data_IF_051082990859
#
_entry.id   IF_051082990859
#
_cell.length_a   1.000
_cell.length_b   1.000
_cell.length_c   1.000
_cell.angle_alpha   90.00
_cell.angle_beta   90.00
_cell.angle_gamma   90.00
#
_symmetry.space_group_name_H-M   'P 1'
#
loop_
_entity.id
_entity.type
_entity.pdbx_description
1 polymer ?
#
# COMPACT_ATOMS: atom_id res chain seq x y z
N UNK A 1 13.13 1.42 12.24
CA UNK A 1 11.95 2.07 11.78
C UNK A 1 11.22 2.88 12.77
N UNK A 2 11.34 4.22 12.01
CA UNK A 2 10.66 5.06 13.23
C UNK A 2 9.91 5.72 12.65
N UNK A 3 8.93 5.46 11.64
CA UNK A 3 7.63 6.06 10.54
C UNK A 3 6.83 6.00 11.60
N UNK A 4 5.74 6.97 12.13
CA UNK A 4 5.07 7.09 12.50
C UNK A 4 3.44 7.11 12.29
N UNK A 5 2.26 6.49 12.94
CA UNK A 5 0.68 6.47 11.83
C UNK A 5 0.69 8.05 11.28
N UNK A 6 0.95 8.94 11.75
CA UNK A 6 0.91 10.39 11.33
C UNK A 6 1.22 10.67 10.29
N UNK A 7 2.61 10.50 9.95
CA UNK A 7 3.82 10.50 9.08
C UNK A 7 3.13 9.45 7.90
N UNK A 8 2.35 8.06 7.74
CA UNK A 8 1.56 7.28 7.09
C UNK A 8 0.23 8.30 6.49
N UNK A 9 -0.53 8.27 7.71
CA UNK A 9 -1.16 9.26 7.39
C UNK A 9 -1.48 9.87 6.61
N UNK A 10 -0.35 10.99 6.30
CA UNK A 10 -0.21 12.46 5.17
C UNK A 10 0.31 11.41 4.28
N UNK A 11 1.01 11.04 4.24
CA UNK A 11 1.56 10.17 3.04
C UNK A 11 0.24 9.94 1.96
N UNK A 12 -0.03 8.61 2.69
CA UNK A 12 -1.66 8.06 1.74
C UNK A 12 -2.37 8.76 1.63
N UNK A 13 -2.61 9.86 2.16
CA UNK A 13 -3.97 11.04 1.95
C UNK A 13 -3.37 12.11 0.76
N UNK A 14 -2.27 12.14 0.51
CA UNK A 14 -1.60 13.34 -0.20
C UNK A 14 -1.02 12.03 -1.48
N UNK A 15 -0.85 11.28 -1.70
CA UNK A 15 -0.87 10.39 -2.67
C UNK A 15 -2.37 9.68 -3.07
N UNK A 16 -3.09 9.61 -2.70
CA UNK A 16 -4.36 9.01 -3.31
C UNK A 16 -5.36 10.80 -3.38
N UNK A 17 -5.08 11.64 -2.40
CA UNK A 17 -5.34 12.96 -3.06
C UNK A 17 -5.07 13.29 -4.82
N UNK A 18 -3.64 13.47 -4.66
CA UNK A 18 -3.21 14.42 -5.49
C UNK A 18 -3.21 13.39 -7.09
N UNK A 19 -2.50 12.34 -7.05
CA UNK A 19 -2.59 11.43 -7.70
C UNK A 19 -3.98 10.47 -8.58
N UNK A 20 -5.08 10.40 -7.34
CA UNK A 20 -6.23 9.75 -7.62
C UNK A 20 -7.32 10.44 -7.70
N UNK A 21 -6.69 11.79 -6.94
CA UNK A 21 -8.50 12.64 -6.47
C UNK A 21 -9.47 12.02 -5.36
N UNK A 22 -8.88 10.99 -5.30
CA UNK A 22 -9.74 9.95 -4.12
C UNK A 22 -9.46 10.59 -2.75
N UNK A 23 -9.85 10.92 -2.01
CA UNK A 23 -9.98 11.26 -0.24
C UNK A 23 -10.08 10.10 0.34
N UNK A 24 -8.62 9.66 0.84
CA UNK A 24 -8.50 9.01 2.08
C UNK A 24 -8.35 9.34 2.96
N UNK A 25 -9.01 8.68 4.41
CA UNK A 25 -9.46 8.88 5.66
C UNK A 25 -8.87 7.94 6.88
N UNK A 26 -8.10 8.65 7.61
CA UNK A 26 -7.64 7.20 8.73
C UNK A 26 -8.42 6.60 9.47
N UNK A 27 -8.27 5.23 9.79
CA UNK A 27 -9.54 4.55 10.41
C UNK A 27 -8.65 4.15 11.83
N UNK A 28 -9.49 3.59 13.15
CA UNK A 28 -8.38 3.15 14.02
C UNK A 28 -7.93 1.58 13.71
N UNK A 29 -9.19 1.18 12.89
CA UNK A 29 -8.72 -0.67 12.25
C UNK A 29 -9.94 -0.81 11.92
N UNK A 30 -9.83 -2.36 10.76
CA UNK A 30 -11.45 -2.55 9.94
C UNK A 30 -12.20 -3.26 11.13
N UNK A 31 -13.42 -3.68 10.54
CA UNK A 31 -13.90 -4.24 11.54
C UNK A 31 -14.29 -5.77 10.40
N UNK A 32 -13.77 -5.43 9.13
CA UNK A 32 -13.98 -6.50 7.95
C UNK A 32 -12.74 -7.45 8.23
N UNK A 33 -12.66 -8.19 8.15
CA UNK A 33 -11.42 -9.72 7.82
C UNK A 33 -10.91 -9.14 5.88
N UNK A 34 -10.10 -9.74 5.60
CA UNK A 34 -9.49 -9.42 3.82
C UNK A 34 -10.57 -10.40 3.58
N UNK A 35 -11.96 -10.51 3.59
CA UNK A 35 -13.07 -10.93 2.78
C UNK A 35 -13.23 -10.89 1.57
N UNK A 36 -13.08 -11.16 0.53
CA UNK A 36 -13.69 -11.29 -0.64
C UNK A 36 -12.09 -11.06 -1.87
N UNK A 37 -11.85 -10.80 -3.02
CA UNK A 37 -10.73 -10.63 -3.29
C UNK A 37 -10.01 -9.62 -2.99
N UNK A 38 -8.47 -9.38 -2.99
CA UNK A 38 -7.70 -8.57 -2.64
C UNK A 38 -6.25 -8.35 -3.39
N UNK A 39 -6.24 -6.84 -3.54
CA UNK A 39 -4.99 -6.65 -4.32
C UNK A 39 -3.87 -6.34 -3.23
N UNK A 40 -2.50 -6.72 -3.10
CA UNK A 40 -1.38 -6.60 -2.06
C UNK A 40 -0.21 -6.33 -3.34
N UNK A 41 0.44 -5.01 -2.62
CA UNK A 41 1.42 -4.26 -3.50
C UNK A 41 2.25 -4.42 -2.27
N UNK A 42 4.07 -4.70 -2.47
CA UNK A 42 4.93 -5.09 -1.84
C UNK A 42 5.70 -4.50 -2.59
N UNK A 43 6.80 -3.49 -1.57
CA UNK A 43 8.06 -2.48 -1.82
C UNK A 43 8.92 -3.08 -0.34
N UNK A 44 10.01 -3.40 -1.50
CA UNK A 44 11.58 -4.16 -0.15
C UNK A 44 12.22 -2.42 0.01
N UNK A 45 12.62 -2.34 1.04
CA UNK A 45 13.38 -1.25 1.82
C UNK A 45 15.03 -1.62 2.24
N UNK A 46 15.87 -1.20 1.37
CA UNK A 46 17.22 -1.92 1.41
C UNK A 46 18.35 -0.51 2.03
N UNK A 47 19.23 -0.65 2.80
CA UNK A 47 20.52 0.19 3.06
C UNK A 47 20.42 0.13 4.16
N UNK A 48 20.59 1.20 4.79
CA UNK A 48 20.85 1.92 6.12
C UNK A 48 19.37 1.57 7.04
N UNK A 49 18.36 0.88 6.65
CA UNK A 49 17.47 -0.18 7.34
C UNK A 49 16.56 -1.27 6.10
N UNK A 50 16.09 -1.84 6.66
CA UNK A 50 15.58 -2.68 6.00
C UNK A 50 14.37 -3.65 6.40
N UNK A 51 13.10 -3.70 5.09
CA UNK A 51 11.81 -4.20 5.43
C UNK A 51 11.14 -4.08 4.26
N UNK A 52 9.66 -3.75 4.40
CA UNK A 52 9.12 -3.91 3.34
C UNK A 52 7.41 -3.14 3.72
N UNK A 53 6.85 -2.95 2.37
CA UNK A 53 5.52 -1.67 2.58
C UNK A 53 4.72 -2.11 1.81
N UNK A 54 3.52 -3.07 2.61
CA UNK A 54 2.69 -3.61 1.86
C UNK A 54 1.47 -2.42 1.81
N UNK A 55 0.87 -2.53 0.39
CA UNK A 55 -0.53 -1.77 0.12
C UNK A 55 -1.13 -2.14 0.10
N UNK A 56 -2.51 -2.72 0.51
CA UNK A 56 -3.63 -3.94 0.45
C UNK A 56 -4.66 -3.09 0.47
N UNK A 57 -5.38 -3.45 -0.40
CA UNK A 57 -7.14 -2.99 -0.80
C UNK A 57 -8.12 -3.94 -1.16
N UNK A 58 -9.15 -4.04 -1.40
CA UNK A 58 -10.09 -4.71 -1.92
C UNK A 58 -9.91 -4.62 -3.28
N UNK A 59 -10.14 -5.20 -3.88
CA UNK A 59 -10.52 -5.48 -6.00
C UNK A 59 -11.06 -4.48 -6.49
N UNK A 60 -12.32 -3.80 -5.82
CA UNK A 60 -13.39 -3.31 -6.36
C UNK A 60 -12.88 -1.51 -6.33
N UNK A 61 -12.34 -1.54 -5.19
CA UNK A 61 -11.17 -0.17 -4.71
C UNK A 61 -10.27 -0.31 -5.71
N UNK A 62 -9.36 -0.99 -5.60
CA UNK A 62 -8.45 -1.62 -6.53
C UNK A 62 -8.80 -1.14 -8.19
N UNK A 63 -9.74 -1.37 -8.69
CA UNK A 63 -10.57 -0.93 -9.72
C UNK A 63 -10.59 0.57 -10.15
N UNK A 64 -11.33 1.25 -9.12
CA UNK A 64 -11.44 2.26 -9.04
C UNK A 64 -10.14 3.12 -9.15
N UNK A 65 -9.26 2.69 -7.86
CA UNK A 65 -8.50 3.73 -7.69
C UNK A 65 -7.23 3.71 -9.43
N UNK A 66 -6.93 2.45 -10.10
CA UNK A 66 -6.84 2.07 -11.63
C UNK A 66 -7.36 3.30 -12.35
N UNK A 67 -8.78 3.22 -12.33
CA UNK A 67 -10.01 4.43 -13.01
C UNK A 67 -9.39 5.52 -13.18
N UNK A 68 -9.31 5.92 -11.98
CA UNK A 68 -9.11 7.39 -11.38
C UNK A 68 -7.35 7.63 -12.22
N UNK A 69 -6.57 6.68 -12.33
CA UNK A 69 -5.22 6.79 -12.62
C UNK A 69 -5.32 6.94 -14.05
N UNK A 70 -6.17 6.51 -14.73
CA UNK A 70 -5.63 6.28 -16.10
C UNK A 70 -7.22 7.00 -17.01
N UNK A 71 -7.70 7.77 -16.01
CA UNK A 71 -9.14 8.48 -16.52
C UNK A 71 -10.08 7.30 -17.44
N UNK A 72 -9.92 6.58 -16.87
CA UNK A 72 -10.97 5.49 -17.58
C UNK A 72 -12.20 4.59 -16.84
N UNK A 73 -12.97 4.43 -17.74
CA UNK A 73 -13.95 3.22 -16.69
C UNK A 73 -13.50 2.11 -16.25
N UNK A 74 -14.09 1.92 -14.95
CA UNK A 74 -13.35 0.61 -14.24
C UNK A 74 -13.51 -0.68 -14.94
N UNK A 75 -14.81 -0.65 -15.53
CA UNK A 75 -15.43 -2.05 -16.64
C UNK A 75 -14.52 -2.18 -17.17
N UNK A 76 -13.47 -1.07 -18.49
CA UNK A 76 -12.89 -0.70 -19.38
C UNK A 76 -11.27 -1.30 -19.46
N UNK A 77 -11.23 -1.78 -17.88
CA UNK A 77 -9.47 -1.84 -17.28
C UNK A 77 -9.47 -3.78 -17.58
N UNK A 78 -8.42 -4.07 -17.78
CA UNK A 78 -7.83 -5.27 -17.62
C UNK A 78 -7.30 -5.62 -16.11
N UNK A 79 -6.69 -6.65 -15.60
CA UNK A 79 -6.41 -7.06 -14.33
C UNK A 79 -4.59 -6.49 -14.44
N UNK A 80 -4.05 -6.96 -15.55
CA UNK A 80 -2.47 -5.90 -15.38
C UNK A 80 -2.78 -4.81 -15.13
N UNK A 81 -3.31 -3.97 -16.27
CA UNK A 81 -3.64 -2.78 -15.64
C UNK A 81 -3.69 -2.16 -14.21
N UNK A 82 -5.18 -2.74 -14.16
CA UNK A 82 -5.32 -2.77 -12.38
C UNK A 82 -3.71 -3.15 -11.58
N UNK A 83 -3.16 -4.10 -11.68
CA UNK A 83 -1.90 -4.30 -11.34
C UNK A 83 -0.58 -3.21 -11.31
N UNK A 84 -0.82 -2.52 -12.56
CA UNK A 84 0.25 -1.69 -12.65
C UNK A 84 -0.20 -0.55 -11.58
N UNK A 85 -1.07 -0.14 -12.14
CA UNK A 85 -1.72 1.46 -11.18
C UNK A 85 -1.61 1.04 -9.73
N UNK A 86 -1.66 -0.01 -9.24
CA UNK A 86 -1.54 -0.25 -7.56
C UNK A 86 -0.02 -0.20 -7.51
N UNK A 87 0.80 -1.30 -7.98
CA UNK A 87 2.17 -0.70 -7.84
C UNK A 87 2.89 0.28 -8.07
N UNK A 88 2.35 1.03 -8.80
CA UNK A 88 2.56 2.45 -9.05
C UNK A 88 2.16 3.64 -7.79
N UNK A 89 0.92 3.20 -7.22
CA UNK A 89 0.47 3.96 -6.06
C UNK A 89 1.30 3.48 -4.97
N UNK A 90 1.42 1.94 -4.66
CA UNK A 90 2.47 1.67 -3.70
C UNK A 90 4.26 1.87 -3.87
N UNK A 91 4.74 2.16 -4.69
CA UNK A 91 5.96 3.07 -5.26
C UNK A 91 5.96 4.67 -5.03
N UNK A 92 4.84 5.34 -4.92
CA UNK A 92 4.73 6.55 -4.56
C UNK A 92 4.74 6.81 -3.26
N UNK A 93 3.75 5.83 -2.11
CA UNK A 93 3.64 5.66 -1.26
C UNK A 93 5.19 5.31 -0.69
N UNK A 94 6.04 4.21 -0.86
CA UNK A 94 7.66 3.91 -0.44
C UNK A 94 8.02 5.30 -0.80
N UNK A 95 7.75 5.63 -2.07
CA UNK A 95 8.87 6.86 -2.47
C UNK A 95 8.87 7.72 -1.28
N UNK A 96 7.65 8.31 -1.23
CA UNK A 96 7.50 9.73 -0.22
C UNK A 96 7.79 8.89 1.27
N UNK A 97 7.14 7.64 1.71
CA UNK A 97 7.74 7.35 3.19
C UNK A 97 9.68 6.88 3.27
N UNK A 98 10.51 6.44 2.60
CA UNK A 98 11.43 6.73 2.53
C UNK A 98 12.54 7.59 2.74
N UNK A 99 11.59 9.15 2.50
CA UNK A 99 12.34 10.08 3.23
C UNK A 99 12.49 9.90 5.10
N UNK A 100 11.66 9.41 5.16
CA UNK A 100 11.31 9.13 6.70
C UNK A 100 12.72 8.83 7.90
N UNK A 101 12.82 7.59 6.49
CA UNK A 101 13.72 6.44 7.28
C UNK A 101 15.06 6.93 7.41
N UNK A 102 15.34 6.17 8.11
CA UNK A 102 17.09 6.07 7.62
C UNK A 102 17.91 5.88 6.42
N UNK A 103 18.54 6.82 6.33
CA UNK A 103 19.61 7.43 4.83
C UNK A 103 20.93 6.64 4.94
N UNK A 104 21.75 6.19 3.55
CA UNK A 104 20.55 6.31 2.35
C UNK A 104 20.51 4.58 2.47
N UNK A 105 19.10 4.86 1.49
CA UNK A 105 18.23 3.77 1.22
C UNK A 105 17.38 4.08 0.25
N UNK A 106 17.18 2.31 -0.14
CA UNK A 106 16.94 2.07 -1.49
C UNK A 106 15.31 1.24 -1.44
N UNK A 107 14.28 1.44 -2.42
CA UNK A 107 13.63 1.02 -2.56
C UNK A 107 13.05 0.25 -4.11
N UNK A 108 12.72 -1.29 -3.62
CA UNK A 108 12.41 -2.19 -5.17
C UNK A 108 11.77 -1.55 -6.14
N UNK A 109 11.27 -1.69 -6.89
CA UNK A 109 10.34 -2.17 -7.65
C UNK A 109 9.14 -3.13 -7.24
N UNK A 110 7.81 -2.54 -7.27
CA UNK A 110 6.80 -3.08 -6.72
C UNK A 110 6.53 -4.89 -7.40
N UNK A 111 6.06 -5.49 -6.20
CA UNK A 111 5.69 -7.05 -6.23
C UNK A 111 4.26 -6.73 -6.13
N UNK A 112 3.42 -7.01 -7.49
CA UNK A 112 1.32 -7.03 -7.11
C UNK A 112 1.35 -8.69 -6.99
N UNK A 113 0.33 -9.20 -6.22
CA UNK A 113 -0.36 -10.38 -5.81
C UNK A 113 -2.43 -9.66 -5.84
N UNK A 114 -2.48 -11.22 -6.63
CA UNK A 114 -3.87 -10.65 -6.42
C UNK A 114 -4.92 -12.13 -5.64
N UNK A 115 -5.67 -12.02 -4.90
CA UNK A 115 -5.76 -13.63 -4.18
C UNK A 115 -7.18 -13.18 -3.55
N UNK A 116 -8.09 -14.49 -3.10
CA UNK A 116 -9.10 -14.34 -2.46
C UNK A 116 -8.87 -14.53 -1.33
N UNK A 117 -9.55 -13.58 -0.12
CA UNK A 117 -9.10 -13.74 1.43
C UNK A 117 -7.38 -13.47 1.67
N UNK A 118 -7.20 -12.67 0.67
CA UNK A 118 -5.44 -12.51 0.67
C UNK A 118 -4.69 -11.54 1.77
N UNK A 119 -3.89 -12.68 2.60
CA UNK A 119 -2.78 -12.10 3.56
C UNK A 119 -1.46 -12.30 3.16
N UNK A 120 -0.89 -10.49 3.04
CA UNK A 120 0.66 -10.99 2.52
C UNK A 120 1.19 -11.14 3.90
N UNK A 121 2.29 -11.81 3.80
CA UNK A 121 3.32 -12.06 5.04
C UNK A 121 4.92 -12.01 4.21
N UNK A 122 5.68 -11.40 4.66
CA UNK A 122 7.20 -11.06 4.26
C UNK A 122 8.09 -12.12 4.81
N UNK A 123 8.59 -13.48 4.61
CA UNK A 123 9.86 -13.95 5.65
C UNK A 123 10.94 -13.27 6.29
N UNK A 124 10.66 -13.42 7.48
CA UNK A 124 11.79 -12.65 8.16
C UNK A 124 11.75 -11.13 8.62
N UNK A 125 10.83 -10.86 8.14
CA UNK A 125 9.82 -9.51 8.93
C UNK A 125 8.91 -9.57 9.71
N UNK A 126 9.18 -8.54 10.34
CA UNK A 126 7.83 -8.24 11.75
C UNK A 126 6.98 -7.15 11.60
N UNK A 127 5.77 -6.76 11.81
CA UNK A 127 4.68 -5.70 11.62
C UNK A 127 5.47 -4.45 12.63
N UNK A 128 5.91 -3.61 12.23
CA UNK A 128 5.83 -2.21 12.86
C UNK A 128 4.67 -1.68 13.39
N UNK A 129 3.63 -0.93 12.03
CA UNK A 129 3.05 -0.32 12.19
C UNK A 129 1.50 -1.09 10.92
N UNK A 130 0.73 -0.97 11.30
CA UNK A 130 -0.63 -1.37 10.48
C UNK A 130 -1.32 -0.41 10.81
N UNK A 131 -1.59 0.03 9.45
CA UNK A 131 -2.31 1.78 9.19
C UNK A 131 -3.42 1.39 8.35
N UNK A 132 -5.05 1.60 9.15
CA UNK A 132 -6.53 1.45 7.94
C UNK A 132 -6.92 2.76 8.02
N UNK A 133 -7.31 2.87 6.36
CA UNK A 133 -8.15 3.87 5.80
C UNK A 133 -9.36 3.86 4.94
N UNK A 134 -10.20 4.56 5.12
CA UNK A 134 -11.44 4.60 4.44
C UNK A 134 -11.59 5.61 3.19
N UNK A 135 -12.34 5.24 2.03
CA UNK A 135 -11.93 5.41 1.22
C UNK A 135 -13.15 5.18 0.15
N UNK A 136 -13.78 6.09 -0.38
CA UNK A 136 -15.40 5.57 -1.25
C UNK A 136 -16.09 4.40 -0.90
N UNK A 137 -16.21 4.25 0.72
CA UNK A 137 -17.01 3.36 1.16
C UNK A 137 -16.54 1.82 1.12
N UNK A 138 -15.39 1.99 1.10
CA UNK A 138 -14.05 0.64 1.02
C UNK A 138 -13.33 1.32 2.12
N UNK A 139 -12.60 0.16 2.98
CA UNK A 139 -11.27 0.07 3.49
C UNK A 139 -9.94 -0.62 3.36
N UNK A 140 -9.27 -0.12 3.42
CA UNK A 140 -7.39 -1.09 2.63
C UNK A 140 -6.82 -0.38 3.96
N UNK A 141 -5.46 -0.91 3.91
CA UNK A 141 -4.46 -1.46 4.91
C UNK A 141 -3.10 -0.74 4.07
N UNK A 142 -2.49 0.05 5.07
CA UNK A 142 -0.76 0.20 4.60
C UNK A 142 -0.31 -0.12 6.12
N UNK A 143 0.80 -1.34 5.64
CA UNK A 143 1.12 -2.21 6.70
C UNK A 143 3.75 -2.43 6.09
N UNK A 144 3.86 -1.13 7.44
CA UNK A 144 5.12 -1.21 7.38
C UNK A 144 5.44 -2.31 8.09
N UNK A 145 6.48 -3.55 7.99
CA UNK A 145 7.83 -4.39 8.32
C UNK A 145 9.06 -4.02 8.25
N UNK A 146 9.37 -4.29 9.85
CA UNK A 146 10.78 -4.68 9.52
C UNK A 146 11.26 -5.57 9.81
N UNK A 147 12.36 -5.80 9.04
CA UNK A 147 13.34 -7.31 8.83
C UNK A 147 13.82 -7.54 10.40
N UNK A 148 13.43 -9.04 10.52
CA UNK A 148 14.27 -9.38 11.66
C UNK A 148 16.14 -9.44 12.02
N UNK A 149 16.57 -9.10 12.76
CA UNK A 149 18.26 -9.24 12.76
C UNK A 149 18.11 -10.83 12.94
N UNK A 150 19.76 -10.71 11.71
CA UNK A 150 19.38 -12.10 11.74
C UNK A 150 19.03 -13.27 10.56
N UNK A 151 18.54 -12.43 9.93
CA UNK A 151 17.39 -13.68 9.51
C UNK A 151 17.67 -13.26 7.65
#
# INVERSE_FOLDING_TARGET
>A
MQVTDTTVNQVVAEVFSTMLGIEASPIPSSALAHEGTWIASCIHVTGSCAGSIVVQVPEPFGRRAAAAMFASEPSALSNGEIKDALGEVANMIAGALRLALPMPNAISLPSVAEGRDLSMRVPGCEVVLETWFSAQGYEFQVTLLNRLPGK
#
